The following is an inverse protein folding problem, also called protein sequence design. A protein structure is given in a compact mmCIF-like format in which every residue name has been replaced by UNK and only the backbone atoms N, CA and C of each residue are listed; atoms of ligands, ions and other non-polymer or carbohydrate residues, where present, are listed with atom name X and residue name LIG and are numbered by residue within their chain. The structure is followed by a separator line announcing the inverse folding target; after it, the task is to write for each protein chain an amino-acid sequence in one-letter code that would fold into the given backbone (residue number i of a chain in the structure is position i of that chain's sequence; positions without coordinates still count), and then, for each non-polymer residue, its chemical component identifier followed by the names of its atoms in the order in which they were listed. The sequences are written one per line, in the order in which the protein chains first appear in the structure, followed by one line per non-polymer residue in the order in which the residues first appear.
data_IF_445207095169
#
_entry.id   IF_445207095169
#
_cell.length_a   1.000
_cell.length_b   1.000
_cell.length_c   1.000
_cell.angle_alpha   90.00
_cell.angle_beta   90.00
_cell.angle_gamma   90.00
#
_symmetry.space_group_name_H-M   'P 1'
#
loop_
_entity.id
_entity.type
_entity.pdbx_description
1 polymer ?
#
# COMPACT_ATOMS: atom_id res chain seq x y z
N UNK A 1 6.45 10.29 21.04
CA UNK A 1 5.41 9.51 21.13
C UNK A 1 5.07 8.85 19.42
N UNK A 2 5.94 7.29 18.98
CA UNK A 2 5.18 6.99 17.87
C UNK A 2 4.04 7.00 17.26
N UNK A 3 3.48 7.92 16.71
CA UNK A 3 2.30 7.67 15.89
C UNK A 3 2.09 6.19 14.76
N UNK A 4 2.35 5.24 14.93
CA UNK A 4 2.79 4.37 14.00
C UNK A 4 1.28 4.58 13.08
N UNK A 5 1.25 5.22 11.87
CA UNK A 5 0.16 4.96 11.04
C UNK A 5 -0.56 4.14 10.68
N UNK A 6 0.27 2.90 10.83
CA UNK A 6 0.31 0.86 10.72
C UNK A 6 0.06 0.52 11.42
N UNK A 7 -0.66 -0.17 12.55
CA UNK A 7 -1.07 -1.00 13.13
C UNK A 7 -0.33 -2.16 13.08
N UNK A 8 -0.79 -3.00 11.90
CA UNK A 8 -0.37 -4.44 11.41
C UNK A 8 -0.21 -4.16 10.09
N UNK A 9 0.98 -5.42 9.72
CA UNK A 9 1.24 -5.93 8.81
C UNK A 9 0.90 -7.55 9.10
N UNK A 10 0.38 -7.80 7.33
CA UNK A 10 0.46 -9.22 7.50
C UNK A 10 0.55 -9.62 6.09
N UNK A 11 0.75 -11.08 5.71
CA UNK A 11 0.95 -12.03 4.39
C UNK A 11 -0.43 -12.61 4.23
N UNK A 12 -1.25 -12.72 3.44
CA UNK A 12 -2.41 -13.75 3.01
C UNK A 12 -2.28 -13.24 1.39
N UNK A 13 -2.58 -14.75 1.51
CA UNK A 13 -2.93 -15.47 -0.08
C UNK A 13 -4.42 -15.22 0.05
N UNK A 14 -4.27 -14.38 -0.86
CA UNK A 14 -6.34 -14.19 -1.37
C UNK A 14 -6.30 -14.96 -2.61
N UNK A 15 -8.07 -15.44 -2.82
CA UNK A 15 -8.24 -16.55 -3.88
C UNK A 15 -8.46 -15.61 -5.10
N UNK A 16 -7.96 -15.69 -6.50
CA UNK A 16 -7.70 -14.92 -7.28
C UNK A 16 -6.72 -14.03 -7.70
N UNK A 17 -6.29 -13.43 -6.26
CA UNK A 17 -5.48 -12.77 -6.61
C UNK A 17 -3.86 -12.97 -6.01
N UNK A 18 -3.60 -14.06 -5.27
CA UNK A 18 -2.76 -14.92 -5.15
C UNK A 18 -1.83 -14.24 -3.68
N UNK A 19 -0.77 -14.01 -3.60
CA UNK A 19 -0.22 -13.45 -2.19
C UNK A 19 0.15 -11.79 -2.80
N UNK A 20 -0.57 -11.68 -1.38
CA UNK A 20 -0.18 -10.15 -1.01
C UNK A 20 -0.23 -9.77 -0.29
N UNK A 21 0.08 -8.67 0.22
CA UNK A 21 0.95 -8.11 1.80
C UNK A 21 -0.34 -6.74 2.07
N UNK A 22 -0.77 -6.71 3.14
CA UNK A 22 -1.89 -6.30 4.13
C UNK A 22 -1.54 -5.53 5.10
N UNK A 23 -1.39 -4.09 4.85
CA UNK A 23 -1.27 -3.04 6.38
C UNK A 23 -2.53 -2.28 6.17
N UNK A 24 -2.71 -2.86 7.95
CA UNK A 24 -3.75 -2.15 8.29
C UNK A 24 -3.50 -0.72 8.85
N UNK A 25 -4.11 0.26 8.77
CA UNK A 25 -4.07 1.36 9.75
C UNK A 25 -4.96 1.79 10.86
N UNK A 26 -4.37 2.43 11.90
CA UNK A 26 -4.95 2.78 12.88
C UNK A 26 -6.66 2.96 13.10
N UNK A 27 -6.89 3.65 11.83
CA UNK A 27 -8.10 4.44 11.64
C UNK A 27 -9.11 3.19 10.54
N UNK A 28 -8.67 1.78 11.04
CA UNK A 28 -9.24 0.60 10.09
C UNK A 28 -9.39 0.18 8.69
N UNK A 29 -8.74 0.98 8.25
CA UNK A 29 -8.10 1.13 6.75
C UNK A 29 -7.40 0.31 6.35
N UNK A 30 -6.89 -0.64 4.99
CA UNK A 30 -5.95 -1.13 4.71
C UNK A 30 -5.83 -0.80 3.46
N UNK A 31 -4.19 -0.81 3.72
CA UNK A 31 -3.39 -0.84 2.23
C UNK A 31 -3.21 -2.53 1.74
N UNK A 32 -3.71 -2.68 0.86
CA UNK A 32 -3.19 -4.04 -0.18
C UNK A 32 -2.41 -3.75 -1.07
N UNK A 33 -0.95 -4.81 -1.27
CA UNK A 33 -0.28 -4.46 -1.97
C UNK A 33 0.42 -6.21 -2.98
N UNK A 34 0.33 -5.93 -4.15
CA UNK A 34 0.33 -7.39 -4.73
C UNK A 34 1.75 -7.03 -5.61
N UNK A 35 1.86 -8.05 -6.39
CA UNK A 35 3.23 -8.09 -7.29
C UNK A 35 2.84 -6.80 -8.19
N UNK A 36 1.61 -6.12 -9.06
CA UNK A 36 1.33 -5.54 -9.79
C UNK A 36 0.48 -4.58 -9.20
N UNK A 37 0.31 -4.10 -7.97
CA UNK A 37 -1.12 -3.44 -8.00
C UNK A 37 -0.80 -2.85 -6.83
N UNK A 38 -1.78 -1.87 -6.35
CA UNK A 38 -1.51 -1.30 -4.79
C UNK A 38 -3.10 -1.41 -4.91
N UNK A 39 -3.90 -1.57 -3.58
CA UNK A 39 -5.48 -0.75 -3.78
C UNK A 39 -5.57 -0.54 -2.26
N UNK A 40 -6.24 0.69 -2.11
CA UNK A 40 -6.90 1.20 -0.32
C UNK A 40 -8.12 0.84 -0.47
N UNK A 41 -8.23 0.09 0.92
CA UNK A 41 -9.51 -0.27 1.71
C UNK A 41 -10.15 0.21 2.93
N UNK A 42 -11.17 0.98 2.82
CA UNK A 42 -11.86 1.66 4.26
C UNK A 42 -12.05 0.57 4.91
N UNK A 43 -11.69 -0.55 4.99
CA UNK A 43 -11.80 -2.25 5.82
C UNK A 43 -11.17 -2.91 5.25
N UNK A 44 -11.08 -4.02 6.67
CA UNK A 44 -9.93 -5.55 5.95
C UNK A 44 -11.57 -6.34 5.55
N UNK A 45 -12.59 -6.17 5.78
CA UNK A 45 -13.60 -6.93 5.26
C UNK A 45 -13.60 -6.80 3.44
N UNK A 46 -13.63 -5.19 3.20
CA UNK A 46 -13.64 -5.34 1.89
C UNK A 46 -12.74 -5.66 1.11
N UNK A 47 -11.63 -6.12 1.54
CA UNK A 47 -10.38 -6.76 0.57
C UNK A 47 -10.92 -8.12 0.47
N UNK A 48 -12.19 -8.78 1.05
CA UNK A 48 -12.35 -9.87 0.77
C UNK A 48 -13.81 -9.56 0.19
N UNK A 49 -14.31 -8.53 0.26
CA UNK A 49 -16.18 -8.53 -0.43
C UNK A 49 -15.49 -9.06 -2.24
N UNK A 50 -16.38 -9.97 -2.91
CA UNK A 50 -16.01 -10.29 -4.03
C UNK A 50 -16.94 -9.16 -4.80
N UNK A 51 -17.82 -8.25 -4.19
CA UNK A 51 -18.66 -7.18 -4.62
C UNK A 51 -17.85 -5.88 -4.83
N UNK A 52 -16.75 -5.90 -3.90
CA UNK A 52 -15.55 -4.98 -3.70
C UNK A 52 -15.85 -3.62 -3.59
N UNK A 53 -17.34 -3.66 -3.14
CA UNK A 53 -17.32 -2.60 -1.78
C UNK A 53 -16.55 -2.41 -0.79
N UNK A 54 -16.11 -0.95 -1.12
CA UNK A 54 -15.25 -0.49 0.17
C UNK A 54 -13.76 -0.39 -0.32
N UNK A 55 -13.72 -0.62 -1.87
CA UNK A 55 -12.16 -0.10 -2.30
C UNK A 55 -12.36 1.64 -2.44
N UNK A 56 -11.51 2.50 -1.72
CA UNK A 56 -11.15 3.58 -1.82
C UNK A 56 -10.38 4.29 -3.52
N UNK A 57 -9.66 3.22 -3.99
CA UNK A 57 -8.55 3.63 -5.08
C UNK A 57 -8.16 2.29 -5.46
N UNK A 58 -7.64 1.78 -6.53
CA UNK A 58 -6.68 0.61 -7.02
C UNK A 58 -6.03 1.49 -8.22
N UNK A 59 -4.53 1.24 -7.95
CA UNK A 59 -3.60 1.75 -8.69
C UNK A 59 -2.79 0.37 -9.56
N UNK A 60 -2.23 0.43 -10.55
CA UNK A 60 -1.22 -0.36 -11.16
C UNK A 60 0.24 0.20 -10.30
N UNK A 61 0.62 -0.71 -10.24
CA UNK A 61 2.63 -0.66 -10.25
C UNK A 61 3.29 -0.64 -11.75
N UNK A 62 3.57 0.41 -11.75
CA UNK A 62 4.59 0.06 -12.96
C UNK A 62 5.50 -1.05 -13.54
N UNK A 63 5.68 -1.42 -14.05
CA UNK A 63 6.85 -2.63 -14.09
C UNK A 63 8.12 -2.42 -13.69
N UNK A 64 8.71 -1.26 -14.22
CA UNK A 64 10.00 -1.32 -13.60
C UNK A 64 10.05 -1.29 -11.73
N UNK A 65 8.74 -1.13 -11.13
CA UNK A 65 8.81 -1.15 -9.54
C UNK A 65 8.13 -1.98 -8.88
N UNK A 66 7.99 -2.80 -9.49
CA UNK A 66 6.88 -4.29 -9.00
C UNK A 66 7.61 -5.00 -8.42
N UNK A 67 7.44 -4.88 -7.14
CA UNK A 67 8.12 -5.83 -6.13
C UNK A 67 8.00 -7.02 -6.19
N UNK A 68 9.05 -7.94 -5.79
CA UNK A 68 8.89 -9.62 -5.85
C UNK A 68 8.65 -10.10 -4.21
N UNK A 69 7.91 -11.17 -4.46
CA UNK A 69 7.41 -12.12 -3.28
C UNK A 69 9.28 -12.36 -2.21
N UNK A 70 9.16 -12.16 -0.62
CA UNK A 70 9.94 -12.92 0.04
C UNK A 70 9.40 -13.31 1.19
N UNK A 71 10.24 -14.81 1.66
CA UNK A 71 9.23 -15.18 2.16
C UNK A 71 9.14 -14.43 4.24
N UNK A 72 9.51 -13.98 4.34
CA UNK A 72 10.12 -12.79 5.99
C UNK A 72 8.98 -11.63 5.89
N UNK A 73 8.63 -11.39 4.20
CA UNK A 73 8.26 -9.88 4.93
C UNK A 73 6.82 -10.02 3.67
N UNK A 74 7.12 -10.62 2.50
CA UNK A 74 5.94 -10.55 1.40
C UNK A 74 6.25 -9.39 0.14
N UNK A 75 5.84 -8.80 -0.54
CA UNK A 75 6.45 -7.26 -1.35
C UNK A 75 6.85 -6.21 -0.26
N UNK A 76 6.75 -6.24 1.04
CA UNK A 76 6.72 -4.97 1.81
C UNK A 76 8.66 -5.04 2.73
N UNK A 77 9.15 -4.60 2.10
CA UNK A 77 10.55 -4.83 2.28
C UNK A 77 10.96 -3.96 3.92
N UNK A 78 10.61 -2.86 4.22
CA UNK A 78 10.21 -2.31 5.32
C UNK A 78 9.19 -1.25 6.04
N UNK A 79 8.95 -0.80 6.92
CA UNK A 79 8.10 -0.11 7.08
C UNK A 79 7.76 0.89 8.27
N UNK A 80 8.41 1.96 8.64
CA UNK A 80 8.61 2.99 8.76
C UNK A 80 7.14 4.55 8.61
N UNK A 81 6.72 4.49 10.22
CA UNK A 81 6.26 6.07 10.73
C UNK A 81 5.27 6.64 9.38
N UNK A 82 4.81 5.75 8.43
CA UNK A 82 4.01 6.39 7.41
C UNK A 82 4.76 6.02 5.54
N UNK A 83 6.01 5.69 5.89
CA UNK A 83 6.61 4.95 4.54
C UNK A 83 6.74 3.15 4.71
N UNK A 84 6.51 3.11 3.81
CA UNK A 84 6.65 1.60 3.11
C UNK A 84 7.53 1.28 2.42
N UNK A 85 8.83 1.08 2.46
CA UNK A 85 10.08 0.24 1.15
C UNK A 85 9.63 -0.86 0.82
N UNK A 86 9.02 -1.64 -1.08
CA UNK A 86 8.88 -2.68 -1.62
C UNK A 86 10.33 -2.74 -1.72
N UNK A 87 10.24 -4.16 -2.14
CA UNK A 87 11.22 -5.55 -2.23
C UNK A 87 11.94 -4.97 -3.66
N UNK A 88 11.36 -4.13 -4.45
CA UNK A 88 12.15 -3.35 -5.46
C UNK A 88 12.67 -2.47 -5.68
N UNK A 89 12.76 -1.53 -3.95
CA UNK A 89 13.48 -0.72 -4.37
C UNK A 89 12.01 0.50 -3.94
N UNK A 90 11.35 0.63 -4.66
CA UNK A 90 10.38 1.77 -4.84
C UNK A 90 9.69 1.79 -2.89
N UNK A 91 8.81 2.71 -3.00
CA UNK A 91 8.45 3.13 -1.80
C UNK A 91 6.87 4.15 -1.95
N UNK A 92 5.98 3.37 -1.07
CA UNK A 92 4.65 3.76 -0.60
C UNK A 92 4.97 4.98 0.64
N UNK A 93 4.49 5.74 0.02
CA UNK A 93 4.65 6.98 1.66
C UNK A 93 3.13 7.50 1.94
N UNK A 94 2.51 7.37 2.84
CA UNK A 94 1.08 7.68 3.28
C UNK A 94 1.31 8.71 4.00
N UNK A 95 0.60 9.78 3.09
CA UNK A 95 0.21 11.17 3.46
C UNK A 95 -1.00 11.53 3.82
N UNK A 96 -1.31 12.59 4.48
CA UNK A 96 -2.74 13.14 5.11
C UNK A 96 -3.74 13.14 3.93
N UNK A 97 -3.24 13.05 2.22
CA UNK A 97 -4.14 13.53 1.55
C UNK A 97 -4.36 12.19 0.79
N UNK A 98 -3.48 10.95 1.14
CA UNK A 98 -3.74 9.87 0.82
C UNK A 98 -2.33 8.85 0.27
N UNK A 99 -2.25 7.79 -0.20
CA UNK A 99 -1.18 6.92 -0.13
C UNK A 99 -0.50 7.15 -1.09
N UNK A 100 0.26 7.66 -1.54
CA UNK A 100 1.24 7.99 -2.99
C UNK A 100 2.61 7.02 -3.45
N UNK A 101 3.27 5.95 -4.76
CA UNK A 101 3.97 5.40 -4.86
C UNK A 101 5.11 6.49 -5.78
N UNK A 102 6.03 6.04 -5.15
CA UNK A 102 7.57 6.55 -5.71
C UNK A 102 8.40 5.64 -5.80
N UNK A 103 9.18 6.19 -7.28
CA UNK A 103 10.68 4.98 -7.08
C UNK A 103 11.27 5.01 -6.06
N UNK A 104 11.61 5.40 -4.87
CA UNK A 104 12.53 5.49 -3.64
C UNK A 104 12.21 6.55 -2.80
N UNK A 105 12.28 5.63 -1.57
CA UNK A 105 12.34 7.04 -0.09
C UNK A 105 12.48 8.74 -0.63
N UNK A 106 13.91 8.60 -1.33
CA UNK A 106 14.85 9.31 -1.81
C UNK A 106 14.32 10.38 -2.51
N UNK A 107 12.83 9.99 -3.52
CA UNK A 107 12.28 10.59 -4.40
C UNK A 107 11.51 11.41 -3.05
N UNK A 108 10.51 10.26 -2.21
CA UNK A 108 9.65 11.27 -1.15
C UNK A 108 10.48 12.71 -0.46
N UNK A 109 11.34 12.02 0.04
CA UNK A 109 12.08 13.29 0.80
C UNK A 109 12.54 14.38 -0.15
N UNK A 110 13.29 14.08 -1.51
CA UNK A 110 13.26 15.07 -2.52
C UNK A 110 11.83 15.76 -3.29
N UNK A 111 10.85 15.85 -2.43
CA UNK A 111 9.41 16.40 -3.16
C UNK A 111 8.76 15.78 -4.42
N UNK A 112 9.32 15.24 -4.88
CA UNK A 112 9.12 14.64 -6.12
C UNK A 112 7.94 14.28 -6.33
N UNK A 113 7.50 14.28 -7.24
CA UNK A 113 5.53 13.54 -7.97
C UNK A 113 5.87 12.58 -7.66
N UNK A 114 4.51 11.91 -6.82
CA UNK A 114 4.54 10.35 -7.16
C UNK A 114 3.97 9.75 -8.86
N UNK A 115 3.96 8.66 -8.48
CA UNK A 115 3.33 8.05 -9.94
C UNK A 115 1.56 8.46 -10.00
N UNK A 116 1.36 7.94 -8.98
CA UNK A 116 0.42 8.31 -8.82
C UNK A 116 -0.40 8.57 -7.09
N UNK A 117 -1.62 9.13 -6.90
CA UNK A 117 -1.86 8.96 -5.45
C UNK A 117 -3.23 8.64 -5.24
N UNK A 118 -3.68 7.39 -4.49
CA UNK A 118 -4.77 6.73 -3.88
C UNK A 118 -4.78 7.97 -2.67
N UNK A 119 -6.20 8.46 -2.62
CA UNK A 119 -6.91 9.64 -1.80
C UNK A 119 -7.57 9.00 -0.64
N UNK A 120 -7.42 9.58 0.45
CA UNK A 120 -8.24 8.87 1.58
C UNK A 120 -9.81 8.89 1.46
N UNK A 121 -10.25 10.01 0.38
CA UNK A 121 -11.57 10.27 0.24
C UNK A 121 -11.60 11.00 -1.18
N UNK A 122 -13.00 10.55 -1.37
CA UNK A 122 -13.03 10.82 -2.80
C UNK A 122 -13.47 12.33 -2.78
N UNK A 123 -12.82 13.20 -3.47
CA UNK A 123 -13.12 14.93 -3.59
C UNK A 123 -14.76 15.03 -3.76
N UNK A 124 -15.57 15.37 -3.03
CA UNK A 124 -16.51 15.93 -3.58
C UNK A 124 -17.21 16.49 -4.00
#
# INVERSE_FOLDING_TARGET
MTDMIIARHETRNLPQRGPVTLMHFHQGMVLLVSATSVGLYRDAAAVTDPLGNGALGYESIPDALQPHWQDDGGYVQEQRAGYVGLTSGAALFIRPDGVGLYDSGAAVLKNQPPHWLIPFSLPA
#
